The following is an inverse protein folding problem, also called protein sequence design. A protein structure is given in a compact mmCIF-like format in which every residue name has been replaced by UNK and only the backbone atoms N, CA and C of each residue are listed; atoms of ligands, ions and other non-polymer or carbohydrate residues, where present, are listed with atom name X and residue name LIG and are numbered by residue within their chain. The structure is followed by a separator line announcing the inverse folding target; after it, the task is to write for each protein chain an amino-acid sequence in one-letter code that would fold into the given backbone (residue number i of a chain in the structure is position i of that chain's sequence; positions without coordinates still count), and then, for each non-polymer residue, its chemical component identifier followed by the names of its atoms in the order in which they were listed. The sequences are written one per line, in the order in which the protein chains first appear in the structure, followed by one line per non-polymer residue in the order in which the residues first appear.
data_IF_738288183717
#
_entry.id   IF_738288183717
#
_cell.length_a   1.000
_cell.length_b   1.000
_cell.length_c   1.000
_cell.angle_alpha   90.00
_cell.angle_beta   90.00
_cell.angle_gamma   90.00
#
_symmetry.space_group_name_H-M   'P 1'
#
loop_
_entity.id
_entity.type
_entity.pdbx_description
1 polymer ?
#
# COMPACT_ATOMS: atom_id res chain seq x y z
N UNK A 1 -0.26 19.03 -0.72
CA UNK A 1 0.22 17.42 -0.02
C UNK A 1 -0.90 16.72 -0.47
N UNK A 2 -0.55 15.92 -1.88
CA UNK A 2 -1.73 14.56 -1.80
C UNK A 2 -1.40 13.60 -1.36
N UNK A 3 -1.95 12.55 -0.72
CA UNK A 3 -1.91 11.12 0.18
C UNK A 3 -2.33 10.38 -0.79
N UNK A 4 -1.61 9.31 -1.53
CA UNK A 4 -2.26 7.91 -1.84
C UNK A 4 -1.89 7.00 -1.00
N UNK A 5 -3.61 6.24 -0.73
CA UNK A 5 -3.82 5.18 0.12
C UNK A 5 -4.09 3.59 -0.75
N UNK A 6 -2.72 2.88 -0.77
CA UNK A 6 -2.61 1.76 -1.72
C UNK A 6 -2.72 0.84 -0.71
N UNK A 7 -4.03 -0.16 -0.72
CA UNK A 7 -4.24 -1.38 0.14
C UNK A 7 -5.01 -2.39 -0.58
N UNK A 8 -4.75 -3.77 -0.01
CA UNK A 8 -5.92 -4.49 -0.25
C UNK A 8 -6.66 -4.31 0.68
N UNK A 9 -8.28 -5.09 0.07
CA UNK A 9 -9.42 -4.70 1.31
C UNK A 9 -9.32 -5.58 2.20
N UNK A 10 -10.42 -5.78 3.55
CA UNK A 10 -10.49 -6.35 4.41
C UNK A 10 -9.46 -5.56 5.75
N UNK A 11 -8.46 -7.00 6.14
CA UNK A 11 -7.18 -6.12 7.32
C UNK A 11 -6.32 -5.69 7.03
N UNK A 12 -6.13 -4.89 5.61
CA UNK A 12 -4.90 -4.00 5.57
C UNK A 12 -5.93 -2.28 5.34
N UNK A 13 -6.94 -2.69 5.01
CA UNK A 13 -7.66 -1.57 4.34
C UNK A 13 -8.14 -1.10 6.18
N UNK A 14 -8.04 -2.21 6.74
CA UNK A 14 -9.24 -1.51 8.07
C UNK A 14 -7.78 -1.34 8.97
N UNK A 15 -6.65 -1.38 8.69
CA UNK A 15 -5.20 -0.46 9.53
C UNK A 15 -5.03 0.75 8.67
N UNK A 16 -5.43 1.22 7.43
CA UNK A 16 -5.04 2.09 6.70
C UNK A 16 -6.46 2.86 7.35
N UNK A 17 -7.20 2.46 7.38
CA UNK A 17 -8.77 3.27 7.81
C UNK A 17 -8.69 3.95 9.43
N UNK A 18 -7.64 3.10 10.50
CA UNK A 18 -7.12 3.44 11.45
C UNK A 18 -5.88 4.71 11.71
N UNK A 19 -5.43 4.98 10.26
CA UNK A 19 -4.52 5.99 10.04
C UNK A 19 -5.17 6.81 9.98
N UNK A 20 -6.20 6.83 9.12
CA UNK A 20 -6.99 8.78 8.66
C UNK A 20 -7.08 9.75 9.56
N UNK A 21 -7.22 9.33 11.11
CA UNK A 21 -6.74 11.75 11.60
C UNK A 21 -6.09 11.44 11.21
N UNK A 22 -4.62 11.05 11.00
CA UNK A 22 -3.23 11.39 10.67
C UNK A 22 -3.32 12.21 9.27
N UNK A 23 -4.31 11.95 8.46
CA UNK A 23 -5.11 12.43 7.09
C UNK A 23 -5.44 14.01 7.53
N UNK A 24 -6.40 13.96 8.54
CA UNK A 24 -7.47 15.07 8.24
C UNK A 24 -7.13 16.50 7.88
N UNK A 25 -7.89 17.50 6.94
CA UNK A 25 -7.30 18.66 6.48
C UNK A 25 -6.49 18.23 5.16
N UNK A 26 -5.86 16.87 4.57
CA UNK A 26 -4.57 16.53 4.06
C UNK A 26 -6.08 16.11 2.90
N UNK A 27 -5.14 16.36 0.98
CA UNK A 27 -6.47 15.37 0.07
C UNK A 27 -5.57 13.92 -0.35
N UNK A 28 -6.65 13.39 -0.10
CA UNK A 28 -5.85 11.80 -0.39
C UNK A 28 -7.13 11.15 -1.04
N UNK A 29 -6.69 9.88 -1.27
CA UNK A 29 -7.62 9.04 -2.07
C UNK A 29 -7.22 7.95 -1.88
N UNK A 30 -7.96 6.56 -1.98
CA UNK A 30 -7.62 5.30 -1.86
C UNK A 30 -7.48 4.40 -3.24
N UNK A 31 -6.85 3.58 -3.39
CA UNK A 31 -6.44 2.70 -4.51
C UNK A 31 -6.71 1.04 -3.54
N UNK A 32 -7.67 0.32 -3.82
CA UNK A 32 -8.73 -0.84 -3.32
C UNK A 32 -8.83 -1.95 -4.31
N UNK A 33 -8.90 -2.70 -4.23
CA UNK A 33 -9.93 -3.99 -4.76
C UNK A 33 -11.57 -3.52 -5.05
N UNK A 34 -12.50 -3.38 -5.91
CA UNK A 34 -14.21 -3.48 -5.45
C UNK A 34 -14.03 -4.82 -4.22
N UNK A 35 -14.88 -4.64 -3.55
CA UNK A 35 -15.08 -5.49 -2.19
C UNK A 35 -16.59 -5.26 -1.74
N UNK A 36 -17.27 -5.60 -0.81
CA UNK A 36 -18.35 -5.38 0.48
C UNK A 36 -17.28 -4.50 1.27
N UNK A 37 -15.99 -4.83 1.25
CA UNK A 37 -15.28 -4.01 2.40
C UNK A 37 -15.02 -2.60 2.00
N UNK A 38 -15.00 -2.54 1.12
CA UNK A 38 -14.10 -1.18 0.52
C UNK A 38 -15.08 -0.39 -0.48
N UNK A 39 -16.43 -0.69 -0.63
CA UNK A 39 -17.54 0.16 -1.67
C UNK A 39 -17.80 1.02 -1.07
N UNK A 40 -17.44 1.09 0.65
CA UNK A 40 -17.96 2.41 0.94
C UNK A 40 -17.36 4.00 1.30
N UNK A 41 -16.00 3.49 0.67
CA UNK A 41 -15.09 4.34 0.65
C UNK A 41 -15.36 5.76 -0.49
N UNK A 42 -14.98 6.93 0.34
CA UNK A 42 -15.65 7.81 -0.41
C UNK A 42 -13.94 8.56 -1.14
N UNK A 43 -13.78 8.85 -2.68
CA UNK A 43 -12.22 8.96 -3.37
C UNK A 43 -11.79 7.76 -3.07
N UNK A 44 -12.07 6.73 -3.44
CA UNK A 44 -11.38 5.74 -4.05
C UNK A 44 -11.34 5.03 -5.79
N UNK A 45 -10.35 4.61 -6.10
CA UNK A 45 -10.05 4.04 -7.30
C UNK A 45 -9.97 3.00 -7.07
N UNK A 46 -11.32 1.74 -7.25
CA UNK A 46 -11.53 0.31 -7.35
C UNK A 46 -10.90 -0.08 -8.52
N UNK A 47 -10.36 -0.95 -8.42
CA UNK A 47 -9.83 -2.54 -9.26
C UNK A 47 -10.76 -3.17 -9.07
N UNK A 48 -10.81 -3.97 -10.25
CA UNK A 48 -11.57 -5.56 -10.37
C UNK A 48 -10.64 -6.29 -9.84
N UNK A 49 -10.49 -6.92 -8.90
CA UNK A 49 -9.67 -8.57 -8.85
C UNK A 49 -10.35 -9.68 -9.53
N UNK A 50 -9.90 -10.39 -10.95
CA UNK A 50 -10.18 -11.86 -10.83
C UNK A 50 -9.44 -12.95 -10.80
N UNK A 51 -9.87 -13.61 -10.16
CA UNK A 51 -9.22 -14.93 -9.58
C UNK A 51 -8.93 -15.52 -10.33
N UNK A 52 -7.70 -16.99 -11.00
CA UNK A 52 -7.10 -17.78 -11.77
C UNK A 52 -6.01 -17.37 -12.09
N UNK A 53 -4.89 -18.43 -11.84
CA UNK A 53 -3.46 -18.27 -12.32
C UNK A 53 -3.35 -17.83 -13.30
N UNK A 54 -3.85 -17.77 -14.86
CA UNK A 54 -3.64 -17.47 -16.21
C UNK A 54 -4.37 -15.82 -15.68
N UNK A 55 -5.10 -15.76 -14.94
CA UNK A 55 -5.62 -14.28 -14.94
C UNK A 55 -4.99 -13.10 -13.86
N UNK A 56 -4.35 -14.06 -13.26
CA UNK A 56 -3.55 -12.77 -12.11
C UNK A 56 -2.61 -12.63 -12.89
N UNK A 57 -1.32 -13.32 -13.55
CA UNK A 57 -0.51 -12.42 -14.39
C UNK A 57 -1.47 -11.32 -15.39
N UNK A 58 -2.13 -11.54 -15.94
CA UNK A 58 -2.65 -9.95 -16.85
C UNK A 58 -3.33 -9.49 -15.45
N UNK A 59 -3.95 -9.78 -14.79
CA UNK A 59 -4.62 -8.82 -13.58
C UNK A 59 -3.29 -8.10 -13.30
N UNK A 60 -2.33 -8.62 -12.70
CA UNK A 60 -1.01 -7.62 -12.55
C UNK A 60 -0.69 -6.71 -13.45
N UNK A 61 -0.36 -7.15 -14.92
CA UNK A 61 -0.05 -6.13 -15.57
C UNK A 61 -1.18 -5.12 -16.10
N UNK A 62 -2.46 -4.72 -16.17
CA UNK A 62 -2.98 -4.16 -15.74
C UNK A 62 -3.90 -3.66 -14.63
N UNK A 63 -2.94 -3.87 -13.59
CA UNK A 63 -2.96 -3.01 -12.00
C UNK A 63 -1.80 -2.19 -12.46
N UNK A 64 -0.41 -2.39 -13.34
CA UNK A 64 0.51 -1.76 -13.28
C UNK A 64 -0.30 -0.70 -14.61
N UNK A 65 -0.60 -0.52 -15.35
CA UNK A 65 -1.26 0.21 -16.12
C UNK A 65 -2.14 1.11 -15.70
N UNK A 66 -3.27 0.53 -14.33
CA UNK A 66 -4.22 1.79 -13.77
C UNK A 66 -3.47 2.95 -13.01
N UNK A 67 -2.48 1.79 -12.35
CA UNK A 67 -1.41 2.94 -11.26
C UNK A 67 -0.96 3.19 -12.37
N UNK A 68 -0.17 3.88 -13.22
CA UNK A 68 0.12 4.64 -14.17
C UNK A 68 -0.85 5.43 -14.60
N UNK A 69 -1.89 4.93 -15.08
CA UNK A 69 -2.91 6.09 -15.41
C UNK A 69 -3.70 7.28 -14.09
N UNK A 70 -3.40 6.30 -13.10
CA UNK A 70 -4.06 7.08 -11.62
C UNK A 70 -3.13 8.13 -10.90
N UNK A 71 -2.01 7.45 -10.90
CA UNK A 71 -0.68 8.50 -10.32
C UNK A 71 -0.74 9.68 -10.96
N UNK A 72 -0.24 9.20 -12.92
CA UNK A 72 -0.29 10.39 -13.55
C UNK A 72 -1.29 11.61 -13.63
N UNK A 73 -2.89 11.06 -13.31
CA UNK A 73 -3.58 12.05 -13.35
C UNK A 73 -3.82 13.02 -11.79
N UNK A 74 -3.65 11.80 -11.22
CA UNK A 74 -3.74 12.71 -9.28
C UNK A 74 -2.21 13.07 -9.06
N UNK A 75 -1.46 12.86 -9.38
CA UNK A 75 -0.25 13.08 -8.70
C UNK A 75 0.30 13.39 -7.54
N UNK A 76 0.39 12.17 -6.72
CA UNK A 76 0.56 12.06 -5.47
C UNK A 76 1.86 12.61 -4.69
N UNK A 77 1.71 13.23 -3.87
CA UNK A 77 3.55 13.66 -3.19
C UNK A 77 4.23 12.26 -2.25
N UNK A 78 2.77 11.61 -1.85
CA UNK A 78 2.85 10.64 -1.05
C UNK A 78 2.18 9.39 -1.26
N UNK A 79 2.68 8.08 -1.45
CA UNK A 79 2.30 6.94 -1.16
C UNK A 79 2.30 5.73 0.04
N UNK A 80 1.43 6.10 0.80
CA UNK A 80 1.41 4.86 1.84
C UNK A 80 0.77 3.96 1.41
N UNK A 81 0.94 2.63 2.00
CA UNK A 81 0.86 1.27 1.83
C UNK A 81 0.71 0.31 2.84
N UNK A 82 -0.02 0.11 3.45
CA UNK A 82 -0.19 -1.02 4.52
C UNK A 82 -0.50 -2.81 4.00
N UNK A 83 -0.01 -2.93 2.57
CA UNK A 83 0.46 -4.20 1.93
C UNK A 83 -1.04 -4.34 1.17
N UNK A 84 -0.92 -6.30 1.03
CA UNK A 84 -1.48 -6.61 -0.22
C UNK A 84 -0.87 -5.97 -1.14
N UNK A 85 0.03 -7.41 -1.66
CA UNK A 85 1.32 -7.36 -2.87
C UNK A 85 0.82 -7.01 -4.12
N UNK A 86 -0.71 -7.41 -4.58
CA UNK A 86 -1.26 -7.10 -6.06
C UNK A 86 -1.35 -5.55 -6.34
N UNK A 87 -1.76 -4.67 -5.25
CA UNK A 87 -1.92 -3.62 -5.35
C UNK A 87 -0.84 -2.91 -4.63
N UNK A 88 -0.16 -3.12 -3.48
CA UNK A 88 1.02 -2.42 -3.04
C UNK A 88 2.42 -2.27 -4.07
N UNK A 89 2.82 -3.17 -4.19
CA UNK A 89 3.67 -2.91 -4.80
C UNK A 89 3.86 -2.55 -6.33
N UNK A 90 2.98 -2.80 -7.50
CA UNK A 90 2.37 -2.38 -8.47
C UNK A 90 2.58 -0.56 -8.10
N UNK A 91 1.70 0.14 -7.45
CA UNK A 91 2.08 1.34 -7.04
C UNK A 91 3.01 2.09 -6.29
N UNK A 92 3.54 1.38 -5.70
CA UNK A 92 4.44 1.86 -5.33
C UNK A 92 5.55 2.02 -5.88
N UNK A 93 5.95 1.12 -6.45
CA UNK A 93 7.37 0.83 -7.84
C UNK A 93 6.80 2.17 -8.76
N UNK A 94 5.61 2.38 -9.37
CA UNK A 94 4.73 3.54 -10.51
C UNK A 94 5.16 4.58 -9.66
N UNK A 95 4.66 5.23 -8.40
CA UNK A 95 4.71 6.27 -7.73
C UNK A 95 6.21 6.42 -7.25
N UNK A 96 6.61 5.63 -7.24
CA UNK A 96 8.59 6.53 -6.71
C UNK A 96 8.97 6.67 -7.90
N UNK A 97 8.15 6.17 -9.05
CA UNK A 97 9.28 6.23 -10.81
C UNK A 97 8.47 7.84 -10.94
N UNK A 98 7.50 7.99 -10.99
CA UNK A 98 6.68 9.09 -11.02
C UNK A 98 7.06 10.25 -9.83
N UNK A 99 7.90 10.06 -8.90
CA UNK A 99 8.61 11.07 -7.88
C UNK A 99 7.74 11.09 -6.40
N UNK A 100 6.72 10.20 -5.87
CA UNK A 100 5.96 10.17 -5.15
C UNK A 100 7.50 9.51 -3.97
N UNK A 101 6.78 10.43 -3.00
CA UNK A 101 7.50 9.65 -1.64
C UNK A 101 6.66 8.50 -1.02
N UNK A 102 7.35 7.29 -0.90
CA UNK A 102 6.71 5.82 -0.38
C UNK A 102 6.69 5.61 0.73
N UNK A 103 6.33 5.81 1.19
CA UNK A 103 5.61 4.75 2.66
C UNK A 103 5.01 3.78 2.80
N UNK A 104 5.75 2.47 3.54
CA UNK A 104 5.26 1.25 3.64
C UNK A 104 5.38 0.79 4.71
N UNK A 105 4.11 0.87 5.17
CA UNK A 105 3.85 -0.07 6.74
C UNK A 105 3.35 -1.37 6.60
N UNK A 106 4.37 -2.18 7.57
CA UNK A 106 4.30 -3.58 6.98
C UNK A 106 3.00 -4.26 7.98
N UNK A 107 2.20 -5.08 7.78
CA UNK A 107 1.17 -5.86 7.74
C UNK A 107 0.93 -5.71 9.49
N UNK A 108 -0.18 -5.68 10.43
CA UNK A 108 -0.07 -6.29 11.63
C UNK A 108 0.43 -8.24 11.68
N UNK A 109 -0.45 -8.89 10.71
CA UNK A 109 -0.37 -10.04 10.62
C UNK A 109 1.07 -10.90 10.46
N UNK A 110 2.30 -10.10 10.27
CA UNK A 110 3.34 -10.22 9.87
C UNK A 110 4.30 -10.13 11.24
N UNK A 111 4.55 -11.05 11.99
CA UNK A 111 4.73 -11.08 13.71
C UNK A 111 6.76 -11.22 13.28
N UNK A 112 6.94 -12.27 13.12
CA UNK A 112 8.17 -13.00 12.64
C UNK A 112 8.98 -13.05 11.33
N UNK A 113 8.26 -13.29 10.38
CA UNK A 113 8.24 -13.67 8.91
C UNK A 113 7.95 -11.69 7.96
N UNK A 114 8.88 -11.69 7.02
CA UNK A 114 8.72 -10.71 6.36
C UNK A 114 7.61 -11.05 5.18
N UNK A 115 6.55 -9.91 4.71
CA UNK A 115 5.85 -10.33 3.61
C UNK A 115 6.39 -10.34 2.57
N UNK A 116 6.00 -11.19 1.47
CA UNK A 116 6.41 -10.49 0.14
C UNK A 116 6.54 -9.53 -0.66
N UNK A 117 5.36 -8.44 0.12
CA UNK A 117 5.38 -7.61 -0.65
C UNK A 117 6.23 -6.62 0.49
N UNK A 118 6.55 -6.76 1.47
CA UNK A 118 7.29 -6.29 2.42
C UNK A 118 8.95 -6.04 1.76
N UNK A 119 9.11 -7.22 1.48
CA UNK A 119 10.42 -7.62 0.46
C UNK A 119 11.03 -6.83 -0.56
N UNK A 120 9.68 -6.62 -1.24
CA UNK A 120 9.94 -5.86 -2.33
C UNK A 120 9.91 -4.95 -2.60
N UNK A 121 9.18 -4.09 -1.29
CA UNK A 121 8.95 -2.84 -1.35
C UNK A 121 10.16 -2.06 -0.54
N UNK A 122 10.77 -3.01 0.25
CA UNK A 122 11.56 -2.53 1.24
C UNK A 122 13.31 -1.97 0.85
N UNK A 123 13.32 -2.09 -0.29
CA UNK A 123 14.83 -1.55 -0.72
C UNK A 123 14.25 0.35 -1.73
N UNK A 124 13.10 0.37 -2.26
CA UNK A 124 12.58 1.42 -2.57
C UNK A 124 11.99 2.32 -1.49
N UNK A 125 11.57 2.23 -0.40
CA UNK A 125 10.29 3.09 0.38
C UNK A 125 11.73 3.79 0.83
N UNK A 126 11.11 4.91 0.72
CA UNK A 126 11.81 6.26 1.59
C UNK A 126 11.41 6.01 3.09
N UNK A 127 10.42 5.56 3.56
CA UNK A 127 10.09 5.55 5.49
C UNK A 127 9.47 3.84 4.95
N UNK A 128 10.02 2.82 6.13
CA UNK A 128 9.77 1.56 6.20
C UNK A 128 9.32 1.43 7.43
N UNK A 129 7.85 1.08 7.72
CA UNK A 129 7.73 0.69 9.37
C UNK A 129 6.95 -0.47 9.59
N UNK A 130 7.23 -1.06 10.45
CA UNK A 130 7.48 -2.03 11.21
C UNK A 130 6.61 -2.07 12.45
N UNK A 131 5.86 -3.42 12.48
CA UNK A 131 5.04 -3.21 13.30
C UNK A 131 4.74 -4.25 15.35
N UNK A 132 6.36 -5.01 14.85
CA UNK A 132 6.62 -5.82 15.73
C UNK A 132 8.35 -5.75 15.54
N UNK A 133 8.58 -5.70 17.25
CA UNK A 133 10.60 -5.53 17.11
C UNK A 133 11.74 -6.82 16.83
N UNK A 134 10.36 -7.84 16.44
CA UNK A 134 11.23 -9.21 15.70
C UNK A 134 11.62 -8.81 14.38
N UNK A 135 10.84 -7.84 13.79
CA UNK A 135 10.69 -8.02 12.43
C UNK A 135 11.90 -6.44 12.34
N UNK A 136 12.54 -6.21 12.97
CA UNK A 136 13.20 -4.99 12.87
C UNK A 136 14.82 -5.82 12.39
N UNK A 137 15.07 -6.87 13.44
CA UNK A 137 16.29 -7.69 13.52
C UNK A 137 15.85 -9.15 12.17
N UNK A 138 14.62 -8.56 11.32
CA UNK A 138 14.47 -9.53 9.73
C UNK A 138 14.62 -8.87 8.67
N UNK A 139 14.20 -7.53 8.73
CA UNK A 139 14.69 -6.37 7.86
C UNK A 139 15.96 -5.69 8.29
N UNK A 140 16.64 -4.72 7.68
CA UNK A 140 18.05 -3.87 7.89
C UNK A 140 17.24 -2.63 8.37
N UNK A 141 18.36 -1.85 8.36
CA UNK A 141 18.49 -0.19 8.92
C UNK A 141 17.75 0.29 8.41
N UNK A 142 17.00 0.57 7.37
CA UNK A 142 15.80 0.82 6.79
C UNK A 142 14.61 1.09 8.13
N UNK A 143 13.76 -0.16 8.72
CA UNK A 143 13.02 -0.48 9.31
C UNK A 143 12.98 0.29 10.42
N UNK A 144 11.73 0.74 10.75
CA UNK A 144 11.73 1.50 11.92
C UNK A 144 10.36 0.99 12.44
N UNK A 145 10.51 0.90 13.87
CA UNK A 145 9.75 0.16 14.58
C UNK A 145 8.93 0.99 15.60
N UNK A 146 7.49 1.09 14.90
CA UNK A 146 6.87 1.85 15.87
C UNK A 146 5.29 1.57 16.07
N UNK A 147 5.70 0.30 17.02
CA UNK A 147 4.70 -0.30 17.42
C UNK A 147 3.45 -0.96 17.21
N UNK A 148 1.96 -1.03 17.57
CA UNK A 148 0.82 -1.46 16.92
C UNK A 148 0.70 0.15 17.05
N UNK A 149 0.92 0.79 15.79
CA UNK A 149 0.39 2.48 14.96
C UNK A 149 -1.10 1.88 14.51
N UNK A 150 -1.95 0.68 15.92
CA UNK A 150 -3.53 0.71 15.04
C UNK A 150 -3.75 -0.04 16.77
#
# INVERSE_FOLDING_TARGET
MKICLACSPGGHLTQMQRLMPAFEGKEYFFVTYKSEYSQHLKRAYFIEYKVGYIRERITWLKTIFFALRILLKERPDVLISTGGGEIAIPFCYVGKLLGAKVVFIETLARVTTRSAAGKLIYPLADLFLVQWETLLRKYGKKAQYWGSVI
#
